data_IF_873728678545
#
_entry.id   IF_873728678545
#
_cell.length_a   1.000
_cell.length_b   1.000
_cell.length_c   1.000
_cell.angle_alpha   90.00
_cell.angle_beta   90.00
_cell.angle_gamma   90.00
#
_symmetry.space_group_name_H-M   'P 1'
#
loop_
_entity.id
_entity.type
_entity.pdbx_description
1 polymer ?
#
# COMPACT_ATOMS: atom_id res chain seq x y z
N UNK A 1 0.95 17.16 -27.60
CA UNK A 1 -0.53 17.54 -26.40
C UNK A 1 -0.42 15.83 -25.69
N UNK A 2 -0.26 15.58 -24.96
CA UNK A 2 -0.48 14.34 -24.39
C UNK A 2 -2.24 14.02 -23.70
N UNK A 3 -3.10 12.79 -24.68
CA UNK A 3 -4.38 12.57 -24.19
C UNK A 3 -4.33 11.95 -22.82
N UNK A 4 -5.13 12.16 -22.32
CA UNK A 4 -5.13 10.86 -20.67
C UNK A 4 -6.58 11.05 -20.87
N UNK A 5 -7.24 9.66 -20.36
CA UNK A 5 -7.97 9.58 -19.52
C UNK A 5 -9.69 8.82 -19.87
N UNK A 6 -9.14 8.66 -21.28
CA UNK A 6 -11.28 7.96 -20.91
C UNK A 6 -11.11 8.11 -22.80
N UNK A 7 -11.81 6.52 -23.12
CA UNK A 7 -11.46 5.65 -24.47
C UNK A 7 -13.10 5.38 -24.66
N UNK A 8 -14.05 5.47 -26.18
CA UNK A 8 -14.74 5.09 -26.03
C UNK A 8 -14.70 3.55 -26.44
N UNK A 9 -14.91 2.57 -26.42
CA UNK A 9 -14.57 1.35 -26.91
C UNK A 9 -15.77 0.56 -27.83
N UNK A 10 -16.75 1.31 -28.11
CA UNK A 10 -17.65 0.88 -28.91
C UNK A 10 -18.65 2.19 -29.47
N UNK A 11 -19.89 1.38 -30.53
CA UNK A 11 -20.72 2.17 -30.55
C UNK A 11 -21.94 2.72 -29.59
N UNK A 12 -22.11 2.29 -28.46
CA UNK A 12 -22.85 2.32 -27.73
C UNK A 12 -22.57 3.28 -26.89
N UNK A 13 -21.53 4.20 -27.16
CA UNK A 13 -21.03 5.37 -26.49
C UNK A 13 -20.74 5.05 -24.69
N UNK A 14 -20.02 3.50 -24.46
CA UNK A 14 -19.27 2.92 -23.44
C UNK A 14 -18.39 3.76 -23.05
N UNK A 15 -18.31 4.60 -21.60
CA UNK A 15 -16.92 5.71 -21.38
C UNK A 15 -16.37 4.71 -20.60
N UNK A 16 -14.83 4.33 -20.89
CA UNK A 16 -13.97 3.74 -20.22
C UNK A 16 -12.66 4.37 -19.83
N UNK A 17 -12.12 4.32 -18.87
CA UNK A 17 -10.72 5.61 -18.61
C UNK A 17 -9.98 3.78 -19.42
N UNK A 18 -9.07 4.48 -20.14
CA UNK A 18 -8.45 4.14 -20.73
C UNK A 18 -6.89 3.56 -20.16
N UNK A 19 -7.05 2.19 -19.87
CA UNK A 19 -6.41 1.36 -19.02
C UNK A 19 -5.10 0.44 -19.49
N UNK A 20 -4.65 1.10 -20.73
CA UNK A 20 -3.99 0.37 -21.66
C UNK A 20 -2.92 1.65 -21.60
N UNK A 21 -2.77 2.48 -21.61
CA UNK A 21 -1.90 3.47 -21.89
C UNK A 21 -1.47 4.29 -20.76
N UNK A 22 -1.69 3.34 -19.72
CA UNK A 22 -0.61 4.18 -18.49
C UNK A 22 0.91 3.54 -17.89
N UNK A 23 1.55 4.41 -17.66
CA UNK A 23 2.85 3.86 -16.83
C UNK A 23 2.47 2.79 -15.91
N UNK A 24 1.69 3.69 -15.25
CA UNK A 24 1.76 3.56 -13.90
C UNK A 24 -0.03 3.78 -12.94
N UNK A 25 -0.49 3.40 -12.65
CA UNK A 25 -2.14 3.37 -12.09
C UNK A 25 -1.79 3.43 -10.50
N UNK A 26 -2.46 3.90 -9.74
CA UNK A 26 -2.93 4.12 -8.73
C UNK A 26 -4.70 3.40 -8.19
N UNK A 27 -4.70 2.04 -7.94
CA UNK A 27 -5.66 1.65 -7.81
C UNK A 27 -6.74 1.48 -6.55
N UNK A 28 -5.79 1.97 -5.65
CA UNK A 28 -6.20 1.90 -4.07
C UNK A 28 -5.25 2.85 -3.07
N UNK A 29 -5.81 3.66 -2.39
CA UNK A 29 -5.43 4.66 -1.38
C UNK A 29 -5.54 4.26 -0.09
N UNK A 30 -5.40 4.34 1.06
CA UNK A 30 -5.51 4.64 2.31
C UNK A 30 -4.74 4.73 3.27
N UNK A 31 -5.55 5.35 4.38
CA UNK A 31 -4.36 5.31 5.89
C UNK A 31 -4.49 4.05 6.38
N UNK A 32 -3.23 4.17 6.94
CA UNK A 32 -3.04 2.74 7.83
C UNK A 32 -2.45 3.33 9.40
N UNK A 33 -3.33 3.56 10.47
CA UNK A 33 -2.99 3.90 11.45
C UNK A 33 -2.21 2.25 12.55
N UNK A 34 -1.47 2.61 13.04
CA UNK A 34 -0.19 1.46 14.12
C UNK A 34 -0.16 2.51 15.24
N UNK A 35 -0.35 3.72 15.09
CA UNK A 35 -0.49 4.39 16.73
C UNK A 35 -1.51 4.00 17.86
N UNK A 36 -2.60 3.29 17.82
CA UNK A 36 -3.16 2.04 18.36
C UNK A 36 -3.43 1.09 18.45
N UNK A 37 -4.25 0.19 18.70
CA UNK A 37 -3.95 -1.36 19.16
C UNK A 37 -4.38 -2.33 17.74
N UNK A 38 -4.90 -0.99 16.77
CA UNK A 38 -4.53 -2.45 15.28
C UNK A 38 -3.25 -3.14 15.11
N UNK A 39 -3.99 -4.40 15.42
CA UNK A 39 -2.94 -5.62 15.06
C UNK A 39 -2.44 -5.52 13.69
N UNK A 40 -3.54 -5.59 12.58
CA UNK A 40 -3.31 -5.51 11.09
C UNK A 40 -4.84 -5.56 10.64
N UNK A 41 -4.50 -4.84 9.05
CA UNK A 41 -5.32 -4.52 7.78
C UNK A 41 -5.34 -5.51 7.54
N UNK A 42 -6.68 -6.09 6.80
CA UNK A 42 -6.91 -6.76 5.73
C UNK A 42 -7.30 -5.69 4.83
N UNK A 43 -6.88 -5.52 3.46
CA UNK A 43 -7.62 -4.83 2.74
C UNK A 43 -7.96 -5.67 1.36
N UNK A 44 -9.20 -5.36 0.42
CA UNK A 44 -9.27 -6.07 -0.06
C UNK A 44 -9.25 -5.42 -1.35
N UNK A 45 -8.27 -5.32 -2.39
CA UNK A 45 -8.29 -4.28 -3.30
C UNK A 45 -8.54 -5.13 -4.96
N UNK A 46 -9.71 -4.86 -5.30
CA UNK A 46 -10.20 -5.42 -6.73
C UNK A 46 -8.97 -5.34 -8.00
N UNK A 47 -8.63 -6.31 -8.23
CA UNK A 47 -7.67 -6.38 -9.85
C UNK A 47 -5.91 -6.09 -9.36
N UNK A 48 -5.97 -6.23 -8.05
CA UNK A 48 -4.39 -6.38 -7.45
C UNK A 48 -3.69 -7.82 -7.74
N UNK A 49 -2.74 -7.50 -8.21
CA UNK A 49 -2.03 -8.65 -8.73
C UNK A 49 -0.17 -8.75 -8.64
N UNK A 50 -0.37 -9.57 -7.42
CA UNK A 50 1.45 -9.01 -7.04
C UNK A 50 2.38 -9.48 -8.54
N UNK A 51 1.84 -9.71 -9.55
CA UNK A 51 2.37 -10.18 -10.81
C UNK A 51 2.92 -8.69 -11.35
N UNK A 52 2.29 -7.69 -10.94
CA UNK A 52 2.23 -6.48 -11.96
C UNK A 52 1.63 -5.35 -10.91
N UNK A 53 1.66 -5.44 -9.55
CA UNK A 53 1.81 -4.54 -8.48
C UNK A 53 2.00 -4.60 -7.58
N UNK A 54 2.32 -3.04 -7.24
CA UNK A 54 3.43 -3.17 -5.61
C UNK A 54 2.07 -2.54 -4.84
N UNK A 55 2.60 -2.54 -3.28
CA UNK A 55 1.74 -1.90 -2.26
C UNK A 55 2.91 -1.18 -1.91
N UNK A 56 2.74 0.40 -1.76
CA UNK A 56 3.64 0.78 -0.99
C UNK A 56 3.04 1.42 0.64
N UNK A 57 3.98 1.54 1.15
CA UNK A 57 3.77 2.44 2.56
C UNK A 57 4.36 3.92 2.81
N UNK A 58 3.86 4.64 3.27
CA UNK A 58 4.62 5.87 3.31
C UNK A 58 4.15 7.02 4.94
N UNK A 59 5.21 6.67 5.68
CA UNK A 59 4.87 7.32 6.99
C UNK A 59 4.49 8.60 6.66
N UNK A 60 3.32 9.06 7.64
CA UNK A 60 2.63 10.24 7.15
C UNK A 60 3.13 11.72 7.94
N UNK A 61 3.67 11.09 9.40
CA UNK A 61 4.46 11.73 10.27
C UNK A 61 5.57 11.74 10.67
N UNK A 62 6.36 12.89 10.94
CA UNK A 62 7.64 12.99 11.23
C UNK A 62 8.30 12.13 12.43
N UNK A 63 7.48 11.89 12.99
CA UNK A 63 8.02 10.91 14.54
C UNK A 63 8.23 9.88 14.02
N UNK A 64 7.44 9.32 12.95
CA UNK A 64 7.63 8.01 12.64
C UNK A 64 8.85 7.23 11.35
N UNK A 65 9.10 8.37 11.25
CA UNK A 65 10.37 8.24 10.45
C UNK A 65 11.95 7.96 11.41
N UNK A 66 12.44 6.60 10.88
CA UNK A 66 13.83 6.71 12.03
C UNK A 66 14.66 7.47 11.95
N UNK A 67 15.14 8.91 13.13
CA UNK A 67 16.25 9.50 12.63
C UNK A 67 17.51 9.04 12.42
N UNK A 68 17.85 7.74 13.01
CA UNK A 68 19.18 6.78 12.90
C UNK A 68 19.41 5.72 13.37
N UNK A 69 20.31 4.67 12.69
CA UNK A 69 20.24 3.28 13.07
C UNK A 69 20.55 2.60 14.57
N UNK A 70 20.72 3.84 15.21
CA UNK A 70 20.82 4.07 17.00
C UNK A 70 19.43 3.91 17.89
N UNK A 71 18.34 4.39 17.28
CA UNK A 71 17.15 5.04 17.66
C UNK A 71 16.64 3.30 18.39
N UNK A 72 16.47 3.99 19.64
CA UNK A 72 16.05 2.57 20.30
C UNK A 72 14.55 2.23 20.51
N UNK A 73 13.88 2.95 19.47
CA UNK A 73 12.52 2.79 19.02
C UNK A 73 12.48 2.52 17.65
N UNK A 74 13.43 2.13 16.94
CA UNK A 74 13.96 1.45 15.62
C UNK A 74 12.35 0.31 15.51
N UNK A 75 11.92 -0.77 15.72
CA UNK A 75 10.98 -1.30 16.11
C UNK A 75 9.60 -0.74 15.76
N UNK A 76 9.63 0.30 17.00
CA UNK A 76 8.18 1.12 16.54
C UNK A 76 7.86 1.77 15.20
N UNK A 77 9.37 2.06 14.77
CA UNK A 77 9.11 2.71 13.54
C UNK A 77 9.35 2.38 12.21
N UNK A 78 9.84 1.00 12.37
CA UNK A 78 10.12 0.49 11.25
C UNK A 78 8.43 0.09 10.59
N UNK A 79 8.98 -0.08 9.19
CA UNK A 79 7.65 -0.37 8.35
C UNK A 79 6.99 -1.61 8.48
N UNK A 80 5.41 -1.50 8.55
CA UNK A 80 4.68 -2.41 8.50
C UNK A 80 5.52 -4.10 8.39
N UNK A 81 4.91 -5.23 8.51
CA UNK A 81 5.03 -6.25 7.38
C UNK A 81 4.19 -6.39 6.74
N UNK A 82 4.57 -6.54 5.46
CA UNK A 82 3.18 -6.73 4.45
C UNK A 82 3.05 -7.90 3.53
N UNK A 83 2.03 -8.50 3.33
CA UNK A 83 1.53 -9.91 2.88
C UNK A 83 0.77 -9.89 1.59
N UNK A 84 1.32 -9.99 0.29
CA UNK A 84 0.22 -9.60 -0.98
C UNK A 84 -0.18 -10.77 -1.55
N UNK A 85 -1.03 -10.88 -1.86
CA UNK A 85 -1.95 -11.88 -2.60
C UNK A 85 -3.26 -11.43 -3.93
N UNK A 86 -3.13 -12.24 -5.05
CA UNK A 86 -4.33 -11.55 -5.99
C UNK A 86 -5.85 -11.25 -4.96
N UNK A 87 -5.93 -9.91 -5.33
CA UNK A 87 -7.03 -9.21 -4.87
C UNK A 87 -7.41 -8.82 -3.69
N UNK A 88 -5.34 -8.97 -2.29
CA UNK A 88 -6.10 -8.80 -1.31
C UNK A 88 -4.28 -8.59 -0.84
N UNK A 89 -4.51 -7.38 0.51
CA UNK A 89 -2.89 -6.85 0.66
C UNK A 89 -3.46 -7.35 1.93
N UNK A 90 -2.57 -8.03 2.84
CA UNK A 90 -2.46 -8.02 4.51
C UNK A 90 -1.27 -7.27 5.36
N UNK A 91 -1.62 -6.23 6.36
CA UNK A 91 -0.75 -5.17 7.13
C UNK A 91 -0.56 -5.39 8.00
N UNK A 92 0.35 -6.00 9.34
CA UNK A 92 0.47 -6.45 10.59
C UNK A 92 1.71 -5.40 10.84
N UNK A 93 1.45 -5.23 11.98
CA UNK A 93 2.14 -3.81 12.68
C UNK A 93 4.03 -5.00 13.19
N UNK A 94 3.49 -6.29 12.96
CA UNK A 94 4.56 -7.43 13.14
C UNK A 94 5.41 -8.25 12.19
N UNK A 95 5.98 -8.63 12.21
CA UNK A 95 6.42 -10.00 10.99
C UNK A 95 5.76 -11.34 12.28
N UNK A 96 4.73 -12.54 11.28
CA UNK A 96 4.37 -13.24 11.86
C UNK A 96 5.51 -14.36 12.70
N UNK A 97 6.62 -14.30 12.61
CA UNK A 97 8.19 -14.54 12.97
C UNK A 97 8.51 -13.94 14.28
N UNK A 98 7.85 -12.62 14.60
CA UNK A 98 7.97 -11.98 15.79
C UNK A 98 7.86 -12.55 17.27
N UNK A 99 8.40 -12.70 18.24
CA UNK A 99 8.20 -13.14 19.09
C UNK A 99 6.69 -12.28 20.16
N UNK A 100 5.82 -12.92 20.94
CA UNK A 100 5.16 -12.21 21.86
C UNK A 100 5.51 -10.51 22.26
N UNK A 101 6.78 -10.71 23.15
CA UNK A 101 7.09 -9.45 23.33
C UNK A 101 7.79 -8.33 22.47
N UNK A 102 8.62 -9.08 21.14
CA UNK A 102 8.47 -8.06 20.03
C UNK A 102 7.56 -6.83 20.08
N UNK A 103 7.55 -5.65 20.37
CA UNK A 103 7.28 -4.51 20.12
C UNK A 103 6.83 -4.08 18.82
N UNK A 104 5.93 -4.10 17.94
CA UNK A 104 5.14 -3.86 16.73
C UNK A 104 5.72 -2.51 16.22
N UNK A 105 5.90 -2.19 14.96
CA UNK A 105 5.51 -1.07 13.86
C UNK A 105 3.91 -0.12 14.85
N UNK A 106 4.12 0.99 15.40
CA UNK A 106 2.89 2.31 15.83
C UNK A 106 2.92 3.24 14.70
N UNK A 107 3.53 3.16 13.42
CA UNK A 107 3.82 4.38 12.73
C UNK A 107 2.27 4.50 11.90
N UNK A 108 2.32 5.98 11.61
CA UNK A 108 0.62 5.92 10.62
C UNK A 108 1.06 6.80 9.41
N UNK A 109 0.79 6.09 8.80
CA UNK A 109 1.00 5.80 7.30
C UNK A 109 0.10 5.52 5.92
N UNK A 110 0.07 6.37 4.81
CA UNK A 110 -0.81 5.81 3.81
C UNK A 110 -0.07 4.73 2.72
N UNK A 111 -1.05 4.04 2.69
CA UNK A 111 -0.85 3.04 2.01
C UNK A 111 -1.05 3.59 0.57
N UNK A 112 -0.36 2.59 -0.73
CA UNK A 112 -0.83 2.74 -2.08
C UNK A 112 -0.62 1.47 -3.04
N UNK A 113 -1.47 1.30 -3.40
CA UNK A 113 -1.65 -0.19 -4.80
C UNK A 113 -1.30 0.72 -5.72
N UNK A 114 -0.19 0.17 -6.38
CA UNK A 114 0.19 0.92 -7.83
C UNK A 114 0.21 0.00 -9.12
N UNK A 115 -0.52 -0.40 -9.70
CA UNK A 115 -0.67 -1.66 -11.02
C UNK A 115 0.36 -0.80 -12.17
N UNK A 116 1.31 -1.41 -12.40
CA UNK A 116 2.05 -0.86 -13.79
C UNK A 116 1.82 -1.63 -15.09
N UNK A 117 2.23 -1.30 -16.06
CA UNK A 117 2.09 -1.56 -17.58
C UNK A 117 3.41 -2.61 -17.33
N UNK A 118 3.21 -3.70 -18.27
CA UNK A 118 4.36 -4.54 -18.34
C UNK A 118 4.53 -4.24 -19.99
#
# INVERSE_FOLDING_TARGET
MALFGLRVFDGSGQLAMDTNSFTYQVIWQGALDFSGIVPSYTLNIPGFNPANCVFMIIPTRAQDVQSSETDGSGNQKSYPFVTTSIGQVVVRKKNPSASASTIGSTTVAKGYAIRYST
#
